data_IF_369143717548
#
_entry.id   IF_369143717548
#
_cell.length_a   1.000
_cell.length_b   1.000
_cell.length_c   1.000
_cell.angle_alpha   90.00
_cell.angle_beta   90.00
_cell.angle_gamma   90.00
#
_symmetry.space_group_name_H-M   'P 1'
#
loop_
_entity.id
_entity.type
_entity.pdbx_description
1 polymer ?
#
# COMPACT_ATOMS: atom_id res chain seq x y z
N UNK A 1 -10.12 17.88 25.56
CA UNK A 1 -10.37 17.13 24.32
C UNK A 1 -10.19 18.29 23.23
N UNK A 2 -9.83 18.16 22.05
CA UNK A 2 -9.07 19.18 20.69
C UNK A 2 -9.68 18.10 20.14
N UNK A 3 -10.62 19.10 18.62
CA UNK A 3 -11.23 18.15 17.55
C UNK A 3 -10.52 18.63 16.36
N UNK A 4 -10.07 17.73 15.80
CA UNK A 4 -9.20 18.03 14.54
C UNK A 4 -10.30 17.45 13.43
N UNK A 5 -10.87 18.77 12.43
CA UNK A 5 -11.72 18.24 11.19
C UNK A 5 -10.75 18.06 10.11
N UNK A 6 -11.09 17.00 9.20
CA UNK A 6 -10.74 16.56 8.20
C UNK A 6 -11.60 16.72 6.66
N UNK A 7 -11.37 17.25 5.60
CA UNK A 7 -12.34 17.03 4.57
C UNK A 7 -11.68 15.32 3.77
N UNK A 8 -12.49 14.89 3.28
CA UNK A 8 -12.23 13.52 2.33
C UNK A 8 -11.98 13.54 1.13
N UNK A 9 -11.07 13.15 0.36
CA UNK A 9 -10.76 14.00 -1.42
C UNK A 9 -10.77 12.82 -1.49
N UNK A 10 -11.04 11.98 -2.75
CA UNK A 10 -11.81 10.74 -3.63
C UNK A 10 -10.78 10.98 -4.69
N UNK A 11 -9.62 10.45 -5.13
CA UNK A 11 -8.69 10.50 -6.02
C UNK A 11 -9.18 9.52 -7.76
N UNK A 12 -10.78 9.04 -7.69
CA UNK A 12 -11.43 8.42 -8.60
C UNK A 12 -12.91 8.39 -8.46
N UNK A 13 -13.74 8.66 -9.67
CA UNK A 13 -14.86 7.98 -9.94
C UNK A 13 -15.67 7.64 -8.90
N UNK A 14 -15.24 7.50 -7.76
CA UNK A 14 -15.78 6.60 -6.66
C UNK A 14 -17.19 6.49 -6.61
N UNK A 15 -18.32 5.02 -6.48
CA UNK A 15 -19.38 4.78 -6.39
C UNK A 15 -19.92 5.91 -4.87
N UNK A 16 -21.45 5.98 -4.78
CA UNK A 16 -21.49 6.51 -3.26
C UNK A 16 -21.21 5.92 -2.21
N UNK A 17 -20.48 6.40 -1.22
CA UNK A 17 -20.02 5.61 0.09
C UNK A 17 -21.43 5.62 0.63
N UNK A 18 -21.30 4.09 1.29
CA UNK A 18 -21.99 4.29 2.59
C UNK A 18 -21.53 4.75 3.86
N UNK A 19 -21.98 6.22 4.13
CA UNK A 19 -21.77 7.11 5.08
C UNK A 19 -21.58 5.75 6.59
N UNK A 20 -22.94 5.52 6.85
CA UNK A 20 -23.02 4.80 8.11
C UNK A 20 -22.21 3.19 8.33
N UNK A 21 -21.90 2.79 6.82
CA UNK A 21 -20.86 1.79 6.93
C UNK A 21 -19.64 1.94 7.13
N UNK A 22 -19.07 3.14 6.44
CA UNK A 22 -17.99 3.95 6.50
C UNK A 22 -17.95 3.96 7.66
N UNK A 23 -18.38 5.23 8.89
CA UNK A 23 -18.90 5.10 9.78
C UNK A 23 -18.17 4.30 11.20
N UNK A 24 -18.98 3.28 10.60
CA UNK A 24 -18.67 1.75 11.96
C UNK A 24 -17.37 1.06 11.33
N UNK A 25 -17.00 1.44 10.11
CA UNK A 25 -15.23 0.72 10.06
C UNK A 25 -14.25 1.50 10.90
N UNK A 26 -14.60 2.95 11.10
CA UNK A 26 -13.74 4.07 11.80
C UNK A 26 -13.55 4.02 13.75
N UNK A 27 -12.17 3.90 13.96
CA UNK A 27 -12.28 4.14 15.65
C UNK A 27 -13.75 4.92 16.38
N UNK A 28 -14.00 4.58 17.37
CA UNK A 28 -14.84 5.32 18.31
C UNK A 28 -14.44 6.61 18.27
N UNK A 29 -13.16 7.03 18.57
CA UNK A 29 -12.79 8.34 18.27
C UNK A 29 -12.94 9.36 16.93
N UNK A 30 -13.28 8.57 15.80
CA UNK A 30 -13.53 9.44 14.75
C UNK A 30 -15.41 9.61 14.56
N UNK A 31 -15.43 10.44 13.59
CA UNK A 31 -16.81 10.88 13.29
C UNK A 31 -17.07 11.40 12.66
N UNK A 32 -17.48 10.63 11.25
CA UNK A 32 -17.69 10.69 9.43
C UNK A 32 -19.10 11.37 9.52
N UNK A 33 -18.94 12.59 8.68
CA UNK A 33 -20.35 12.86 8.57
C UNK A 33 -20.32 13.32 7.01
N UNK A 34 -21.48 13.81 6.24
CA UNK A 34 -21.45 14.46 4.76
C UNK A 34 -22.25 15.80 4.99
N UNK A 35 -21.62 16.73 4.85
CA UNK A 35 -22.41 18.79 4.63
C UNK A 35 -22.07 18.82 3.59
N UNK A 36 -23.09 19.59 2.71
CA UNK A 36 -22.97 20.11 1.14
C UNK A 36 -22.75 19.57 0.34
N UNK A 37 -22.80 17.53 0.62
CA UNK A 37 -22.33 17.00 -0.55
C UNK A 37 -20.60 16.48 -0.33
N UNK A 38 -19.89 17.01 0.73
CA UNK A 38 -18.97 16.68 1.06
C UNK A 38 -19.02 15.51 2.36
N UNK A 39 -18.00 14.88 2.14
CA UNK A 39 -17.49 13.52 3.66
C UNK A 39 -16.46 14.31 4.20
N UNK A 40 -16.92 14.61 5.51
CA UNK A 40 -15.74 14.69 6.74
C UNK A 40 -15.57 13.91 7.73
N UNK A 41 -14.51 14.06 8.48
CA UNK A 41 -14.00 12.89 9.55
C UNK A 41 -13.27 14.24 10.38
N UNK A 42 -14.32 14.23 12.05
CA UNK A 42 -13.58 14.90 13.26
C UNK A 42 -12.86 13.41 14.17
N UNK A 43 -12.14 13.92 14.60
CA UNK A 43 -11.24 13.08 15.51
C UNK A 43 -11.09 13.46 16.29
N UNK A 44 -11.63 13.23 17.71
CA UNK A 44 -11.28 13.77 18.89
C UNK A 44 -9.81 13.19 19.76
N UNK A 45 -9.39 14.14 19.92
CA UNK A 45 -7.81 13.78 20.44
C UNK A 45 -7.61 14.61 21.78
N UNK A 46 -6.64 14.11 22.62
CA UNK A 46 -6.02 14.98 23.61
C UNK A 46 -5.53 15.81 23.29
N UNK A 47 -5.39 17.07 24.48
CA UNK A 47 -4.63 18.48 23.51
C UNK A 47 -3.29 18.25 23.13
N UNK A 48 -2.40 16.88 23.79
CA UNK A 48 -0.93 16.87 23.78
C UNK A 48 -1.19 15.78 22.46
N UNK A 49 -2.19 15.25 22.22
CA UNK A 49 -1.98 14.49 20.54
C UNK A 49 -2.45 14.71 19.43
N UNK A 50 -3.16 16.49 19.74
CA UNK A 50 -3.58 17.03 18.58
C UNK A 50 -2.62 17.12 17.29
N UNK A 51 -1.10 16.90 17.67
CA UNK A 51 0.18 16.96 16.38
C UNK A 51 -0.12 15.49 15.71
N UNK A 52 -0.75 14.43 16.23
CA UNK A 52 -0.99 13.28 15.81
C UNK A 52 -2.23 12.16 14.79
N UNK A 53 -3.44 13.82 15.12
CA UNK A 53 -4.76 13.32 14.61
C UNK A 53 -4.44 13.01 12.84
N UNK A 54 -3.47 13.91 12.09
CA UNK A 54 -2.84 13.51 10.48
C UNK A 54 -2.43 12.21 10.89
N UNK A 55 -1.59 11.67 10.97
CA UNK A 55 -0.84 10.62 11.10
C UNK A 55 -2.24 9.55 11.43
N UNK A 56 -3.01 9.86 12.59
CA UNK A 56 -4.22 8.77 12.87
C UNK A 56 -5.00 8.36 12.06
N UNK A 57 -5.52 9.73 11.40
CA UNK A 57 -6.47 9.53 9.90
C UNK A 57 -6.16 9.12 8.66
N UNK A 58 -4.37 9.63 8.43
CA UNK A 58 -3.90 8.43 7.48
C UNK A 58 -3.73 6.94 7.75
N UNK A 59 -3.51 6.60 8.34
CA UNK A 59 -3.00 5.16 9.13
C UNK A 59 -4.73 4.23 8.75
N UNK A 60 -5.66 5.07 9.01
CA UNK A 60 -7.03 4.79 9.14
C UNK A 60 -7.31 4.76 7.41
N UNK A 61 -7.04 5.46 6.84
CA UNK A 61 -7.44 5.29 4.77
C UNK A 61 -6.72 4.91 4.90
N UNK A 62 -5.42 4.07 4.97
CA UNK A 62 -4.57 3.58 4.50
C UNK A 62 -5.30 1.55 4.70
N UNK A 63 -5.55 1.66 5.74
CA UNK A 63 -6.39 0.26 6.33
C UNK A 63 -7.13 0.04 5.21
N UNK A 64 -8.28 1.42 5.36
CA UNK A 64 -9.63 1.23 3.79
C UNK A 64 -8.97 1.15 2.63
N UNK A 65 -7.99 1.86 2.43
CA UNK A 65 -7.41 1.40 0.50
C UNK A 65 -7.02 0.51 0.93
N UNK A 66 -6.46 -0.43 1.63
CA UNK A 66 -5.73 -1.82 1.74
C UNK A 66 -7.34 -2.92 1.42
N UNK A 67 -7.79 -2.42 2.01
CA UNK A 67 -9.56 -3.39 1.88
C UNK A 67 -10.33 -3.57 0.71
N UNK A 68 -10.69 -1.82 0.15
CA UNK A 68 -11.35 -1.70 -0.74
C UNK A 68 -10.12 -1.24 -2.25
N UNK A 69 -9.10 -1.36 -2.08
CA UNK A 69 -8.79 -0.54 -3.25
C UNK A 69 -9.25 0.57 -3.50
N UNK A 70 -10.31 1.55 -2.66
CA UNK A 70 -10.51 2.96 -3.00
C UNK A 70 -9.54 3.85 -1.92
N UNK A 71 -9.08 4.56 -3.09
CA UNK A 71 -7.83 5.54 -2.11
C UNK A 71 -8.47 6.95 -2.19
N UNK A 72 -8.56 7.30 -0.65
CA UNK A 72 -9.17 8.20 -0.18
C UNK A 72 -8.09 9.00 0.74
N UNK A 73 -8.06 10.82 0.38
CA UNK A 73 -7.07 11.63 1.32
C UNK A 73 -7.31 12.19 2.25
N UNK A 74 -6.94 12.59 3.46
CA UNK A 74 -7.40 13.71 4.34
C UNK A 74 -7.09 14.61 4.24
N UNK A 75 -7.71 15.81 3.79
CA UNK A 75 -6.85 17.45 4.42
C UNK A 75 -7.46 18.16 5.51
N UNK A 76 -6.60 18.43 6.20
CA UNK A 76 -7.16 19.05 7.61
C UNK A 76 -7.57 20.65 6.87
N UNK A 77 -8.83 21.07 7.83
CA UNK A 77 -9.50 21.54 7.59
C UNK A 77 -8.67 22.85 8.66
N UNK A 78 -8.16 23.55 8.67
CA UNK A 78 -7.91 24.72 9.91
C UNK A 78 -9.00 25.52 10.24
N UNK A 79 -9.62 25.26 11.55
CA UNK A 79 -10.85 26.40 12.13
C UNK A 79 -10.88 27.54 11.42
N UNK A 80 -10.09 28.44 10.39
CA UNK A 80 -10.47 29.68 10.55
C UNK A 80 -10.16 29.63 8.44
N UNK A 81 -11.25 30.41 8.13
CA UNK A 81 -11.91 30.50 6.87
C UNK A 81 -12.60 29.56 6.17
N UNK A 82 -13.96 29.43 6.02
CA UNK A 82 -14.84 29.60 5.19
C UNK A 82 -14.51 30.03 3.24
N UNK A 83 -14.00 29.34 2.83
CA UNK A 83 -13.69 29.56 1.54
C UNK A 83 -14.43 28.63 0.67
N UNK A 84 -15.87 28.35 0.38
CA UNK A 84 -16.34 27.39 -0.48
C UNK A 84 -15.79 27.08 -1.80
N UNK A 85 -14.96 26.25 -2.30
CA UNK A 85 -15.27 26.07 -3.70
C UNK A 85 -16.19 24.45 -3.24
N UNK A 86 -16.70 24.63 -4.32
CA UNK A 86 -18.33 23.64 -4.58
C UNK A 86 -17.25 22.51 -5.75
N UNK A 87 -16.59 21.61 -5.36
CA UNK A 87 -16.51 20.48 -6.55
C UNK A 87 -17.12 19.04 -5.62
N UNK A 88 -18.48 18.76 -6.35
CA UNK A 88 -19.44 17.56 -6.15
C UNK A 88 -18.48 16.82 -6.76
N UNK A 89 -18.23 15.14 -6.10
CA UNK A 89 -17.70 14.18 -6.70
C UNK A 89 -19.02 13.62 -6.03
N UNK A 90 -19.92 12.08 -6.98
CA UNK A 90 -20.60 10.85 -6.46
C UNK A 90 -19.62 9.93 -6.50
N UNK A 91 -19.55 9.51 -5.51
CA UNK A 91 -18.80 8.12 -4.90
C UNK A 91 -19.49 6.77 -4.94
N UNK A 92 -19.56 5.79 -6.16
CA UNK A 92 -20.28 4.67 -6.14
C UNK A 92 -19.41 3.29 -5.85
N UNK A 93 -20.14 2.78 -4.20
CA UNK A 93 -19.37 1.30 -4.09
C UNK A 93 -19.61 1.21 -3.14
N UNK A 94 -19.67 -0.23 -3.37
CA UNK A 94 -20.43 -1.54 -2.22
C UNK A 94 -19.11 -1.87 -1.12
N UNK A 95 -18.94 -1.11 0.11
CA UNK A 95 -18.15 -1.40 1.16
C UNK A 95 -18.22 -2.75 1.45
N UNK A 96 -16.99 -3.60 1.28
CA UNK A 96 -17.45 -5.18 1.41
C UNK A 96 -17.80 -4.97 3.21
N UNK A 97 -18.69 -6.01 3.55
CA UNK A 97 -19.29 -6.44 4.70
C UNK A 97 -17.99 -6.49 6.00
N UNK A 98 -17.00 -7.13 5.58
CA UNK A 98 -15.77 -6.99 6.42
C UNK A 98 -15.13 -6.21 6.89
N UNK A 99 -15.44 -4.68 6.51
CA UNK A 99 -14.60 -3.45 6.79
C UNK A 99 -14.82 -3.46 8.56
N UNK A 100 -16.05 -4.18 9.48
CA UNK A 100 -15.80 -4.09 10.78
C UNK A 100 -14.07 -4.00 11.36
N UNK A 101 -14.08 -2.95 12.35
CA UNK A 101 -13.06 -2.54 13.11
C UNK A 101 -12.59 -3.97 13.59
N UNK A 102 -11.79 -4.69 13.31
CA UNK A 102 -11.27 -5.85 13.41
C UNK A 102 -10.09 -5.26 14.47
N UNK A 103 -10.19 -5.95 15.66
CA UNK A 103 -8.80 -5.44 16.54
C UNK A 103 -7.83 -5.58 15.67
N UNK A 104 -7.04 -4.84 14.86
CA UNK A 104 -5.97 -4.93 13.74
C UNK A 104 -4.93 -4.53 15.14
N UNK A 105 -4.00 -5.63 14.66
CA UNK A 105 -2.82 -5.33 15.54
C UNK A 105 -2.07 -4.28 14.71
N UNK A 106 -1.53 -3.29 15.95
CA UNK A 106 -0.87 -1.86 15.74
C UNK A 106 0.57 -2.09 15.63
N UNK A 107 0.60 -3.39 14.84
CA UNK A 107 2.00 -3.68 14.55
C UNK A 107 1.96 -3.48 13.23
N UNK A 108 0.80 -3.04 11.71
CA UNK A 108 1.13 -3.08 10.91
C UNK A 108 0.88 -1.72 9.92
N UNK A 109 0.37 -0.78 10.63
CA UNK A 109 0.87 0.86 10.20
C UNK A 109 1.81 1.12 9.25
N UNK A 110 2.93 0.28 9.17
CA UNK A 110 3.87 0.71 8.53
C UNK A 110 3.96 -0.05 6.89
N UNK A 111 3.20 -1.11 7.11
CA UNK A 111 3.32 -2.17 6.10
C UNK A 111 1.61 -1.89 4.89
N UNK A 112 1.00 -1.36 6.11
CA UNK A 112 -0.18 -0.40 4.73
C UNK A 112 0.51 0.56 4.09
N UNK A 113 1.31 1.46 4.92
CA UNK A 113 1.91 2.57 4.05
C UNK A 113 2.38 2.27 2.89
N UNK A 114 3.50 1.37 3.48
CA UNK A 114 4.25 0.49 2.29
C UNK A 114 3.47 0.20 0.63
N UNK A 115 2.44 -0.48 1.71
CA UNK A 115 1.43 -1.03 0.50
C UNK A 115 0.80 0.11 -0.37
N UNK A 116 -0.14 1.10 0.29
CA UNK A 116 -0.52 1.93 -0.34
C UNK A 116 0.37 2.85 -1.35
N UNK A 117 1.81 3.11 -0.60
CA UNK A 117 2.73 3.52 -1.76
C UNK A 117 3.12 3.15 -2.91
N UNK A 118 3.17 1.72 -2.53
CA UNK A 118 3.62 0.45 -3.97
C UNK A 118 2.36 0.68 -4.38
N UNK A 119 1.24 0.67 -4.54
CA UNK A 119 0.05 1.07 -5.29
C UNK A 119 0.15 2.26 -6.21
N UNK A 120 0.54 3.41 -5.34
CA UNK A 120 0.51 4.43 -6.36
C UNK A 120 1.50 4.58 -7.09
N UNK A 121 2.56 4.00 -7.27
CA UNK A 121 3.26 3.53 -8.21
C UNK A 121 3.09 2.94 -9.20
N UNK A 122 2.06 2.74 -9.80
CA UNK A 122 1.48 1.51 -11.22
C UNK A 122 2.67 1.79 -11.95
N UNK A 123 2.78 2.90 -12.33
CA UNK A 123 3.46 3.04 -13.86
C UNK A 123 5.52 2.61 -13.29
N UNK A 124 5.84 2.54 -12.05
CA UNK A 124 7.08 2.56 -11.45
C UNK A 124 7.31 0.88 -11.10
N UNK A 125 7.52 0.14 -11.42
CA UNK A 125 7.06 -1.15 -11.14
C UNK A 125 7.96 -1.75 -10.37
N UNK A 126 9.56 -1.31 -10.52
CA UNK A 126 10.75 -1.33 -9.89
C UNK A 126 10.69 -1.14 -8.34
N UNK A 127 10.07 0.44 -8.19
CA UNK A 127 9.64 1.33 -6.62
C UNK A 127 8.69 -0.01 -6.06
N UNK A 128 7.81 -0.50 -7.36
CA UNK A 128 6.72 -1.36 -6.27
C UNK A 128 6.80 -2.65 -6.05
N UNK A 129 7.94 -3.52 -6.83
CA UNK A 129 8.84 -4.48 -6.19
C UNK A 129 9.85 -4.17 -4.81
N UNK A 130 10.01 -2.85 -4.64
CA UNK A 130 11.06 -2.48 -3.47
C UNK A 130 9.62 -2.49 -2.29
N UNK A 131 8.91 -1.93 -2.60
CA UNK A 131 7.76 -1.72 -1.61
C UNK A 131 7.73 -3.04 -1.24
N UNK A 132 6.66 -3.77 -1.76
CA UNK A 132 6.21 -4.95 -1.86
C UNK A 132 7.07 -5.46 -1.17
N UNK A 133 8.51 -5.86 -1.40
CA UNK A 133 9.43 -6.46 -0.63
C UNK A 133 9.63 -6.39 0.62
N UNK A 134 9.96 -4.89 0.84
CA UNK A 134 9.80 -4.37 2.35
C UNK A 134 8.72 -4.84 3.40
N UNK A 135 7.41 -4.95 2.60
CA UNK A 135 6.39 -5.22 3.68
C UNK A 135 6.87 -6.58 3.79
N UNK A 136 7.19 -7.78 2.97
CA UNK A 136 7.64 -9.30 3.36
C UNK A 136 8.74 -9.04 4.11
N UNK A 137 9.72 -8.46 3.96
CA UNK A 137 11.27 -8.54 5.09
C UNK A 137 10.65 -8.17 6.32
N UNK A 138 9.49 -6.81 6.59
CA UNK A 138 9.18 -6.91 8.13
C UNK A 138 8.24 -7.70 8.58
N UNK A 139 7.33 -8.94 7.77
CA UNK A 139 6.55 -9.92 8.27
C UNK A 139 7.63 -10.78 8.59
N UNK A 140 8.73 -11.21 7.28
CA UNK A 140 9.47 -12.18 7.56
C UNK A 140 11.51 -12.21 8.07
N UNK A 141 11.44 -11.08 9.00
CA UNK A 141 12.94 -10.50 9.45
C UNK A 141 13.95 -12.13 9.41
N UNK A 142 13.79 -12.86 9.52
CA UNK A 142 14.54 -14.39 9.17
C UNK A 142 14.75 -14.46 7.79
N UNK A 143 14.90 -14.14 7.14
CA UNK A 143 15.37 -14.48 5.63
C UNK A 143 15.97 -15.86 5.59
N UNK A 144 16.86 -16.72 6.56
CA UNK A 144 16.98 -17.98 6.45
C UNK A 144 16.20 -18.80 6.26
N UNK A 145 15.07 -18.58 6.45
CA UNK A 145 13.93 -19.74 6.49
C UNK A 145 13.26 -20.14 4.63
N UNK A 146 13.36 -19.12 4.44
CA UNK A 146 13.38 -19.02 2.60
C UNK A 146 13.84 -20.30 2.05
N UNK A 147 13.21 -20.95 1.44
CA UNK A 147 13.49 -22.19 0.76
C UNK A 147 14.44 -21.80 -0.37
N UNK A 148 15.97 -22.86 -0.43
CA UNK A 148 17.01 -22.69 -1.24
C UNK A 148 16.25 -22.95 -2.43
N UNK A 149 16.82 -22.42 -3.69
CA UNK A 149 16.59 -22.50 -4.70
C UNK A 149 17.62 -23.61 -5.49
N UNK A 150 17.88 -24.51 -5.99
CA UNK A 150 18.24 -25.33 -6.73
C UNK A 150 18.28 -25.76 -8.41
N UNK A 151 17.23 -25.62 -8.45
CA UNK A 151 16.98 -25.87 -10.24
C UNK A 151 16.48 -25.26 -11.07
N UNK A 152 16.91 -24.24 -11.73
CA UNK A 152 16.24 -23.44 -12.67
C UNK A 152 15.35 -24.07 -13.97
N UNK A 153 14.79 -25.18 -13.80
CA UNK A 153 13.79 -25.77 -14.49
C UNK A 153 12.29 -25.43 -14.15
N UNK A 154 12.54 -25.38 -12.58
CA UNK A 154 11.22 -25.27 -11.45
C UNK A 154 11.27 -23.45 -11.41
N UNK A 155 10.15 -22.97 -10.91
CA UNK A 155 9.41 -21.95 -10.68
C UNK A 155 10.31 -21.85 -9.09
N UNK A 156 11.07 -21.12 -8.37
CA UNK A 156 11.32 -20.80 -7.00
C UNK A 156 10.35 -20.64 -6.08
N UNK A 157 10.54 -21.45 -4.92
CA UNK A 157 9.72 -20.86 -3.60
C UNK A 157 9.10 -19.12 -4.31
N UNK A 158 7.92 -18.69 -3.75
CA UNK A 158 7.21 -17.51 -3.95
C UNK A 158 7.84 -16.64 -2.99
N UNK A 159 8.30 -16.83 -1.68
CA UNK A 159 8.94 -15.90 -0.86
C UNK A 159 10.13 -15.85 -1.15
N UNK A 160 11.06 -16.76 -1.71
CA UNK A 160 12.62 -16.67 -2.67
C UNK A 160 12.28 -15.93 -3.88
N UNK A 161 11.52 -15.93 -4.68
CA UNK A 161 11.39 -15.29 -5.91
C UNK A 161 11.38 -13.88 -5.76
N UNK A 162 10.42 -14.02 -4.61
CA UNK A 162 10.31 -12.01 -3.98
C UNK A 162 11.99 -11.23 -3.68
N UNK A 163 12.83 -12.40 -3.05
CA UNK A 163 13.81 -11.91 -2.58
C UNK A 163 15.17 -11.76 -3.64
N UNK A 164 14.97 -12.63 -4.61
CA UNK A 164 15.79 -12.46 -5.80
C UNK A 164 15.26 -11.46 -6.90
N UNK A 165 13.94 -10.83 -7.24
CA UNK A 165 13.60 -10.05 -7.69
C UNK A 165 13.88 -8.64 -7.13
N UNK A 166 13.91 -8.27 -5.56
CA UNK A 166 14.71 -7.29 -4.88
C UNK A 166 15.81 -7.00 -5.19
N UNK A 167 16.54 -7.99 -5.26
CA UNK A 167 17.95 -8.02 -5.72
C UNK A 167 18.74 -7.85 -6.51
N UNK A 168 17.77 -7.92 -8.01
CA UNK A 168 18.08 -8.31 -9.02
C UNK A 168 17.78 -6.71 -9.43
N UNK A 169 16.58 -6.13 -8.42
CA UNK A 169 16.44 -4.00 -8.70
C UNK A 169 17.28 -3.68 -7.82
N UNK A 170 17.49 -3.55 -6.82
CA UNK A 170 18.42 -3.17 -5.65
C UNK A 170 19.68 -2.86 -5.89
N UNK A 171 20.11 -4.23 -6.37
CA UNK A 171 21.43 -4.25 -6.91
C UNK A 171 22.16 -4.46 -8.11
N UNK A 172 21.67 -3.86 -9.22
CA UNK A 172 21.36 -3.47 -10.79
C UNK A 172 22.83 -4.60 -10.56
N UNK A 173 23.09 -5.59 -11.75
CA UNK A 173 24.35 -5.96 -12.29
C UNK A 173 25.03 -6.68 -11.45
N UNK A 174 25.11 -6.80 -9.83
CA UNK A 174 25.61 -8.14 -8.81
C UNK A 174 24.85 -9.20 -9.00
N UNK A 175 25.19 -9.97 -9.78
CA UNK A 175 24.97 -11.72 -9.76
C UNK A 175 26.10 -12.64 -9.45
N UNK A 176 26.36 -12.00 -8.13
CA UNK A 176 27.46 -13.37 -7.36
C UNK A 176 27.03 -14.39 -6.88
N UNK A 177 25.27 -14.69 -5.81
CA UNK A 177 25.11 -15.62 -5.50
C UNK A 177 24.93 -16.74 -6.55
N UNK A 178 24.79 -17.77 -6.48
CA UNK A 178 24.70 -19.09 -7.22
C UNK A 178 23.05 -19.16 -7.27
N UNK A 179 22.46 -19.34 -6.31
CA UNK A 179 20.87 -19.23 -6.35
C UNK A 179 20.29 -18.38 -7.82
N UNK A 180 20.80 -17.27 -7.42
CA UNK A 180 20.79 -15.63 -8.33
C UNK A 180 21.14 -16.09 -9.44
N UNK A 181 22.16 -16.86 -10.04
CA UNK A 181 22.48 -17.24 -11.27
C UNK A 181 21.16 -18.05 -11.53
N UNK A 182 20.88 -19.27 -10.84
CA UNK A 182 20.10 -19.90 -11.49
C UNK A 182 18.84 -19.28 -11.78
N UNK A 183 18.34 -18.75 -11.25
CA UNK A 183 17.24 -17.80 -10.90
C UNK A 183 17.27 -16.49 -12.52
N UNK A 184 18.29 -16.50 -12.68
CA UNK A 184 18.53 -15.39 -14.16
C UNK A 184 18.38 -16.55 -15.46
N UNK A 185 18.61 -17.75 -15.41
CA UNK A 185 18.41 -18.50 -16.26
C UNK A 185 17.01 -19.13 -16.19
N UNK A 186 16.63 -19.65 -15.13
CA UNK A 186 15.22 -19.58 -14.97
C UNK A 186 14.06 -18.36 -15.88
N UNK A 187 14.69 -17.31 -15.65
CA UNK A 187 14.02 -16.15 -16.12
C UNK A 187 14.50 -15.70 -17.35
N UNK A 188 15.20 -16.81 -17.83
CA UNK A 188 15.79 -16.38 -19.75
C UNK A 188 16.62 -14.54 -19.60
N UNK A 189 17.28 -14.28 -18.32
CA UNK A 189 18.27 -13.38 -18.59
C UNK A 189 19.56 -13.34 -18.43
N UNK A 190 20.27 -12.54 -18.75
CA UNK A 190 21.76 -12.62 -18.73
C UNK A 190 22.09 -12.45 -17.23
N UNK A 191 23.07 -13.18 -17.14
CA UNK A 191 23.75 -13.20 -15.67
C UNK A 191 24.49 -11.76 -15.18
N UNK A 192 25.08 -11.31 -15.95
CA UNK A 192 26.04 -9.77 -15.91
C UNK A 192 25.30 -8.87 -16.47
N UNK A 193 25.28 -7.63 -15.80
CA UNK A 193 25.04 -6.36 -15.88
C UNK A 193 24.03 -6.07 -16.46
N UNK A 194 23.02 -5.55 -16.58
CA UNK A 194 21.63 -5.13 -17.00
C UNK A 194 21.96 -3.88 -17.59
N UNK A 195 21.92 -3.46 -19.05
CA UNK A 195 20.94 -2.36 -19.23
C UNK A 195 19.62 -2.13 -18.91
N UNK A 196 19.92 -1.32 -17.79
CA UNK A 196 17.94 -1.03 -16.96
C UNK A 196 17.16 -0.93 -17.73
N UNK A 197 17.59 -0.40 -18.96
CA UNK A 197 16.20 -0.21 -20.22
C UNK A 197 15.84 -1.10 -21.19
N UNK A 198 16.61 -2.34 -20.93
CA UNK A 198 16.53 -3.99 -21.80
C UNK A 198 15.24 -4.21 -21.33
N UNK A 199 14.13 -4.24 -22.36
CA UNK A 199 13.10 -4.00 -22.74
C UNK A 199 12.28 -6.03 -22.32
N UNK A 200 13.14 -6.42 -22.85
CA UNK A 200 13.30 -8.18 -22.09
C UNK A 200 13.44 -8.29 -21.06
N UNK A 201 14.30 -7.94 -20.20
CA UNK A 201 14.51 -7.79 -19.10
C UNK A 201 13.31 -6.91 -18.17
N UNK A 202 12.90 -5.86 -18.69
CA UNK A 202 11.72 -5.04 -18.33
C UNK A 202 10.73 -5.97 -17.97
N UNK A 203 9.96 -6.25 -18.99
CA UNK A 203 9.11 -7.09 -19.34
C UNK A 203 9.07 -8.74 -18.55
N UNK A 204 9.96 -9.21 -17.61
CA UNK A 204 10.19 -10.64 -17.24
C UNK A 204 10.04 -10.29 -15.36
N UNK A 205 10.26 -8.85 -15.49
CA UNK A 205 10.19 -8.56 -13.95
C UNK A 205 9.08 -7.25 -14.05
N UNK A 206 8.07 -6.96 -14.73
CA UNK A 206 7.27 -6.47 -14.39
C UNK A 206 6.07 -7.30 -14.29
N UNK A 207 5.99 -8.57 -15.37
CA UNK A 207 5.41 -9.90 -14.69
C UNK A 207 5.30 -10.54 -13.47
N UNK A 208 6.25 -9.96 -12.69
CA UNK A 208 5.78 -10.17 -11.47
C UNK A 208 5.92 -9.05 -10.18
N UNK A 209 5.47 -8.40 -10.38
CA UNK A 209 4.74 -7.64 -9.61
C UNK A 209 3.69 -7.99 -8.90
N UNK A 210 2.62 -8.48 -9.43
CA UNK A 210 1.83 -9.47 -9.19
C UNK A 210 2.23 -10.77 -7.75
N UNK A 211 3.41 -11.33 -8.32
CA UNK A 211 3.76 -11.98 -7.20
C UNK A 211 3.85 -11.69 -6.07
N UNK A 212 4.55 -10.41 -5.67
CA UNK A 212 4.91 -9.68 -5.01
C UNK A 212 3.85 -8.87 -4.23
N UNK A 213 2.96 -8.14 -4.89
CA UNK A 213 1.60 -8.14 -4.63
C UNK A 213 0.89 -9.23 -3.64
N UNK A 214 0.56 -10.06 -3.89
CA UNK A 214 0.56 -11.13 -3.37
C UNK A 214 0.63 -11.95 -2.41
N UNK A 215 2.06 -12.04 -2.32
CA UNK A 215 2.79 -12.44 -0.76
C UNK A 215 2.85 -11.44 -0.05
N UNK A 216 2.84 -9.50 -0.08
CA UNK A 216 2.53 -8.67 0.91
C UNK A 216 1.26 -8.21 1.39
N UNK A 217 0.17 -9.37 0.71
CA UNK A 217 -1.10 -9.04 1.73
C UNK A 217 -1.28 -10.03 2.58
#
# INVERSE_FOLDING_TARGET
MAITKFKLLFETDVPDIDLPLFQKSLPSSFKAYEDNGDIFVDIETSIEEDFNAKYLIDRELDRHFFITCVKIKAEMIKKRLSASLDIRYRIHGELPENILPQEWNYELPLQLRLWSMAIDLYNEFRLQILYYYHIIELAYPDKSSFPDYTDPTTSPHPLTECKFLRHLIAHAGDVSGKQLKLYCQYLDIPEKMYDVTDVKYQSKLLGKVKLLENEAK
#
